data_IF_728009930833
#
_entry.id   IF_728009930833
#
_cell.length_a   1.000
_cell.length_b   1.000
_cell.length_c   1.000
_cell.angle_alpha   90.00
_cell.angle_beta   90.00
_cell.angle_gamma   90.00
#
_symmetry.space_group_name_H-M   'P 1'
#
loop_
_entity.id
_entity.type
_entity.pdbx_description
1 polymer ?
#
# COMPACT_ATOMS: atom_id res chain seq x y z
N UNK A 1 26.11 -27.75 31.35
CA UNK A 1 27.06 -29.22 31.36
C UNK A 1 27.81 -29.23 29.93
N UNK A 2 29.43 -29.41 29.85
CA UNK A 2 30.33 -29.34 29.03
C UNK A 2 30.17 -29.98 27.99
N UNK A 3 30.48 -29.97 26.73
CA UNK A 3 31.68 -30.70 26.15
C UNK A 3 32.13 -31.96 25.91
N UNK A 4 32.07 -32.83 24.76
CA UNK A 4 33.22 -33.67 24.30
C UNK A 4 33.25 -34.15 22.65
N UNK A 5 33.86 -33.72 22.14
CA UNK A 5 34.71 -33.58 21.61
C UNK A 5 34.66 -35.22 20.43
N UNK A 6 35.35 -35.03 19.12
CA UNK A 6 35.70 -35.66 18.33
C UNK A 6 36.15 -35.09 17.36
N UNK A 7 37.51 -35.61 16.98
CA UNK A 7 38.84 -35.28 15.26
C UNK A 7 39.14 -36.38 14.40
N UNK A 8 38.94 -35.92 13.26
CA UNK A 8 39.41 -36.87 12.41
C UNK A 8 40.34 -35.86 11.64
N UNK A 9 41.47 -36.47 11.08
CA UNK A 9 42.59 -36.26 10.36
C UNK A 9 42.87 -36.77 8.41
N UNK A 10 43.08 -35.72 8.04
CA UNK A 10 43.11 -35.87 6.47
C UNK A 10 43.80 -36.87 5.57
N UNK A 11 43.97 -37.08 4.53
CA UNK A 11 45.55 -36.73 4.47
C UNK A 11 45.20 -36.09 2.68
N UNK A 12 46.55 -35.31 2.43
CA UNK A 12 46.52 -34.53 1.07
C UNK A 12 46.50 -34.78 -0.67
N UNK A 13 46.44 -34.77 -1.61
CA UNK A 13 47.43 -34.97 -2.96
C UNK A 13 47.05 -33.43 -3.67
N UNK A 14 48.16 -34.01 -4.67
CA UNK A 14 49.15 -32.65 -5.44
C UNK A 14 48.67 -32.03 -6.31
N UNK A 15 49.05 -30.81 -6.60
CA UNK A 15 49.30 -29.92 -7.78
C UNK A 15 49.91 -30.84 -9.06
N UNK A 16 49.38 -29.86 -10.54
CA UNK A 16 50.21 -28.79 -10.88
C UNK A 16 49.08 -27.74 -11.94
N UNK A 17 49.43 -25.56 -11.27
CA UNK A 17 50.53 -25.28 -11.84
C UNK A 17 50.80 -25.38 -13.44
N UNK A 18 49.91 -24.18 -13.88
CA UNK A 18 50.10 -23.24 -15.39
C UNK A 18 50.10 -21.88 -15.35
N UNK A 19 51.54 -21.14 -15.25
CA UNK A 19 51.37 -19.18 -15.17
C UNK A 19 51.01 -18.86 -16.39
N UNK A 20 50.61 -17.43 -16.56
CA UNK A 20 51.11 -16.51 -17.71
C UNK A 20 50.58 -15.24 -17.03
N UNK A 21 51.62 -14.66 -16.91
CA UNK A 21 51.29 -13.06 -16.71
C UNK A 21 52.78 -12.51 -17.18
N UNK A 22 52.40 -11.51 -17.99
CA UNK A 22 53.03 -11.18 -19.24
C UNK A 22 52.89 -9.32 -18.86
N UNK A 23 53.38 -8.45 -18.28
CA UNK A 23 53.41 -6.90 -17.92
C UNK A 23 54.63 -6.65 -18.64
N UNK A 24 54.43 -5.43 -19.28
CA UNK A 24 55.82 -4.68 -19.56
C UNK A 24 55.38 -3.06 -20.01
N UNK A 25 56.21 -2.61 -19.29
CA UNK A 25 55.99 -0.83 -18.96
C UNK A 25 57.18 -0.36 -20.01
N UNK A 26 56.75 0.94 -20.69
CA UNK A 26 57.65 2.26 -21.05
C UNK A 26 58.76 2.35 -20.77
N UNK A 27 59.80 3.12 -22.04
CA UNK A 27 59.86 4.28 -22.10
C UNK A 27 61.00 5.02 -23.25
N UNK A 28 60.96 5.44 -23.90
CA UNK A 28 61.63 6.71 -24.02
C UNK A 28 63.13 6.86 -24.86
N UNK A 29 63.07 7.79 -25.71
CA UNK A 29 64.49 8.29 -26.36
C UNK A 29 64.49 8.33 -27.88
N UNK A 30 64.08 9.92 -28.66
CA UNK A 30 64.98 10.86 -29.42
C UNK A 30 65.68 9.95 -30.77
N UNK A 31 65.64 10.24 -32.05
CA UNK A 31 65.61 12.12 -32.76
C UNK A 31 65.09 11.77 -34.39
N UNK A 32 64.72 12.74 -34.52
CA UNK A 32 64.92 13.25 -36.17
C UNK A 32 64.25 12.94 -37.18
N UNK A 33 63.51 13.66 -38.13
CA UNK A 33 63.52 14.30 -39.64
C UNK A 33 62.67 13.76 -40.63
N UNK A 34 61.90 14.35 -40.77
CA UNK A 34 60.97 13.55 -42.02
C UNK A 34 59.01 13.67 -42.02
N UNK A 35 58.69 14.87 -42.86
CA UNK A 35 57.77 15.00 -42.66
C UNK A 35 56.33 15.04 -43.46
N UNK A 36 55.06 15.01 -43.28
CA UNK A 36 54.48 14.87 -43.72
C UNK A 36 52.92 15.19 -43.03
N UNK A 37 52.15 16.40 -43.78
CA UNK A 37 50.62 16.85 -43.11
C UNK A 37 49.95 15.96 -42.53
N UNK A 38 49.35 15.80 -41.40
CA UNK A 38 48.20 15.26 -41.36
C UNK A 38 47.09 15.82 -41.34
N UNK A 39 46.00 15.23 -41.89
CA UNK A 39 44.68 14.94 -42.69
C UNK A 39 44.12 15.24 -41.17
N UNK A 40 42.63 16.40 -41.43
CA UNK A 40 41.99 16.60 -40.00
C UNK A 40 41.04 15.22 -39.90
N UNK A 41 41.32 14.64 -38.76
CA UNK A 41 40.31 13.82 -38.12
C UNK A 41 39.33 14.49 -37.48
N UNK A 42 38.14 14.16 -38.64
CA UNK A 42 36.59 14.26 -37.75
C UNK A 42 36.79 13.61 -36.17
N UNK A 43 37.03 14.40 -35.04
CA UNK A 43 36.53 13.67 -33.91
C UNK A 43 34.63 13.83 -34.23
N UNK A 44 34.54 12.97 -34.40
CA UNK A 44 32.85 12.61 -33.85
C UNK A 44 32.75 12.47 -32.68
N UNK A 45 32.53 13.55 -31.69
CA UNK A 45 32.17 14.06 -30.25
C UNK A 45 31.42 12.88 -30.40
N UNK A 46 31.12 12.24 -29.65
CA UNK A 46 29.62 11.26 -28.88
C UNK A 46 28.92 11.84 -28.28
N UNK A 47 27.77 12.34 -28.79
CA UNK A 47 27.16 12.99 -27.68
C UNK A 47 26.67 12.25 -26.41
N UNK A 48 26.70 13.45 -25.32
CA UNK A 48 26.87 12.86 -24.26
C UNK A 48 25.26 12.29 -23.81
N UNK A 49 24.97 11.15 -23.35
CA UNK A 49 23.77 11.01 -22.94
C UNK A 49 22.34 11.38 -22.40
N UNK A 50 21.86 11.61 -22.99
CA UNK A 50 20.56 12.25 -23.07
C UNK A 50 19.33 12.00 -22.26
N UNK A 51 19.43 11.31 -21.10
CA UNK A 51 18.56 10.32 -19.79
C UNK A 51 18.47 11.05 -18.90
N UNK A 52 19.19 12.20 -18.24
CA UNK A 52 18.76 12.66 -17.21
C UNK A 52 17.96 13.81 -17.17
N UNK A 53 18.20 14.42 -18.33
CA UNK A 53 17.32 15.60 -18.12
C UNK A 53 15.69 15.38 -18.37
N UNK A 54 15.37 14.23 -19.35
CA UNK A 54 14.32 13.78 -19.19
C UNK A 54 13.23 13.47 -18.36
N UNK A 55 13.65 12.53 -17.70
CA UNK A 55 13.17 12.05 -16.13
C UNK A 55 12.37 13.08 -15.01
N UNK A 56 13.65 14.13 -15.02
CA UNK A 56 13.81 15.49 -14.07
C UNK A 56 12.09 16.35 -14.37
N UNK A 57 12.36 16.38 -15.68
CA UNK A 57 11.01 17.34 -16.44
C UNK A 57 9.62 16.40 -16.75
N UNK A 58 9.90 15.04 -16.42
CA UNK A 58 8.69 14.23 -16.44
C UNK A 58 8.01 14.55 -14.93
N UNK A 59 9.13 13.83 -13.71
CA UNK A 59 8.36 14.55 -12.40
C UNK A 59 7.86 16.05 -12.31
N UNK A 60 8.85 16.89 -13.21
CA UNK A 60 7.83 18.14 -12.69
C UNK A 60 6.95 18.29 -13.28
N UNK A 61 5.97 18.05 -14.23
CA UNK A 61 5.14 17.62 -15.31
C UNK A 61 3.93 17.35 -14.76
N UNK A 62 4.32 16.20 -14.05
CA UNK A 62 3.63 15.10 -13.22
C UNK A 62 3.35 16.28 -11.82
N UNK A 63 4.43 16.15 -11.15
CA UNK A 63 4.36 17.34 -9.87
C UNK A 63 2.63 18.47 -10.22
N UNK A 64 2.99 19.44 -11.55
CA UNK A 64 2.40 20.73 -11.83
C UNK A 64 1.63 20.32 -12.10
N UNK A 65 0.75 18.86 -13.03
CA UNK A 65 -0.29 18.47 -13.09
C UNK A 65 -1.45 18.17 -12.07
N UNK A 66 -0.97 17.00 -11.30
CA UNK A 66 -1.13 16.51 -10.24
C UNK A 66 -1.85 17.28 -8.51
N UNK A 67 -1.18 19.02 -8.59
CA UNK A 67 -0.81 19.05 -7.34
C UNK A 67 -1.92 19.64 -7.26
N UNK A 68 -2.81 20.22 -8.32
CA UNK A 68 -3.86 21.37 -8.37
C UNK A 68 -5.44 20.24 -7.38
N UNK A 69 -5.22 18.83 -7.64
CA UNK A 69 -5.69 17.76 -7.39
C UNK A 69 -5.84 17.12 -6.05
N UNK A 70 -4.51 17.89 -4.88
CA UNK A 70 -4.00 16.81 -4.20
C UNK A 70 -4.98 18.30 -2.83
N UNK A 71 -5.59 17.89 -1.79
CA UNK A 71 -5.58 19.15 -0.65
C UNK A 71 -5.17 18.47 0.78
N UNK A 72 -4.46 19.66 1.38
CA UNK A 72 -5.05 19.30 2.95
C UNK A 72 -5.96 19.13 3.54
N UNK A 73 -6.13 18.25 4.63
CA UNK A 73 -7.33 17.75 5.53
C UNK A 73 -6.58 18.29 6.51
N UNK A 74 -7.17 19.43 7.65
CA UNK A 74 -7.16 19.75 8.71
C UNK A 74 -8.53 19.09 9.70
N UNK A 75 -8.35 18.29 10.08
CA UNK A 75 -9.07 17.26 11.07
C UNK A 75 -8.55 17.83 12.82
N UNK A 76 -9.87 17.96 13.41
CA UNK A 76 -8.99 18.75 15.06
C UNK A 76 -7.89 17.73 16.01
N UNK A 77 -7.63 16.74 15.59
CA UNK A 77 -6.87 15.69 16.05
C UNK A 77 -5.91 14.99 15.00
N UNK A 78 -6.25 15.34 13.74
CA UNK A 78 -5.54 14.56 12.25
C UNK A 78 -4.98 15.48 11.38
N UNK A 79 -3.89 15.48 10.69
CA UNK A 79 -3.43 16.37 9.52
C UNK A 79 -3.48 15.74 8.73
N UNK A 80 -4.16 15.32 7.46
CA UNK A 80 -4.12 14.59 6.48
C UNK A 80 -3.88 15.32 5.16
N UNK A 81 -4.09 14.63 4.01
CA UNK A 81 -4.46 14.81 2.43
C UNK A 81 -5.69 14.31 2.04
N UNK A 82 -5.71 14.59 1.12
CA UNK A 82 -7.38 14.12 -0.01
C UNK A 82 -6.70 14.13 -1.30
N UNK A 83 -7.79 13.46 -2.53
CA UNK A 83 -8.22 14.06 -4.04
C UNK A 83 -8.84 14.53 -3.99
N UNK A 84 -9.03 15.43 -4.74
CA UNK A 84 -10.13 15.80 -5.77
C UNK A 84 -10.55 14.64 -6.48
N UNK A 85 -11.84 14.44 -6.62
CA UNK A 85 -12.18 12.94 -6.93
C UNK A 85 -13.26 13.53 -7.85
N UNK A 86 -14.10 14.61 -8.04
CA UNK A 86 -14.61 15.18 -9.17
C UNK A 86 -14.94 17.07 -9.28
N UNK A 87 -15.73 17.42 -10.31
CA UNK A 87 -16.10 18.54 -10.42
C UNK A 87 -17.15 19.06 -9.59
N UNK A 88 -17.79 18.47 -8.90
CA UNK A 88 -18.88 18.82 -7.30
C UNK A 88 -18.23 19.08 -6.55
N UNK A 89 -16.54 18.46 -6.09
CA UNK A 89 -16.12 19.09 -4.79
C UNK A 89 -15.74 17.83 -3.79
N UNK A 90 -16.23 16.71 -4.07
CA UNK A 90 -16.36 15.93 -3.22
C UNK A 90 -14.65 15.29 -3.34
N UNK A 91 -13.86 14.78 -2.21
CA UNK A 91 -12.33 14.64 -1.77
C UNK A 91 -12.50 13.18 -1.30
N UNK A 92 -11.81 12.31 -1.83
CA UNK A 92 -11.24 10.99 -1.71
C UNK A 92 -10.11 11.33 -0.29
N UNK A 93 -10.36 10.65 0.57
CA UNK A 93 -8.92 10.11 1.48
C UNK A 93 -9.21 9.04 2.56
N UNK A 94 -8.41 9.01 3.53
CA UNK A 94 -8.53 7.97 4.42
C UNK A 94 -9.82 8.25 5.55
N UNK A 95 -9.94 6.73 5.78
CA UNK A 95 -11.07 6.68 7.23
C UNK A 95 -10.41 7.05 8.15
N UNK A 96 -9.31 6.62 8.63
CA UNK A 96 -8.29 7.12 9.49
C UNK A 96 -7.54 8.60 9.73
N UNK A 97 -7.72 9.49 8.76
CA UNK A 97 -7.59 10.81 8.32
C UNK A 97 -9.27 11.35 8.80
N UNK A 98 -10.29 11.39 8.50
CA UNK A 98 -11.49 11.71 8.95
C UNK A 98 -11.98 11.21 10.42
N UNK A 99 -11.33 10.22 11.11
CA UNK A 99 -11.86 10.13 12.15
C UNK A 99 -13.28 8.98 12.34
N UNK A 100 -13.97 10.09 13.99
CA UNK A 100 -15.09 10.64 14.07
C UNK A 100 -15.74 11.52 13.52
N UNK A 101 -14.70 13.11 13.21
CA UNK A 101 -15.46 13.95 12.70
C UNK A 101 -16.16 14.24 11.63
N UNK A 102 -17.14 15.14 11.72
CA UNK A 102 -18.07 15.50 10.31
C UNK A 102 -17.82 16.76 9.85
N UNK A 103 -16.65 17.80 10.00
CA UNK A 103 -16.16 18.77 9.35
C UNK A 103 -14.96 19.19 9.32
N UNK A 104 -14.59 19.71 8.14
CA UNK A 104 -13.03 19.87 8.07
C UNK A 104 -12.73 21.13 7.51
N UNK A 105 -11.47 21.43 7.88
CA UNK A 105 -10.70 22.32 7.29
C UNK A 105 -10.02 22.05 5.87
N UNK A 106 -10.51 22.41 4.66
CA UNK A 106 -9.58 21.79 3.51
C UNK A 106 -8.40 22.72 2.96
N UNK A 107 -7.60 22.95 2.22
CA UNK A 107 -6.93 24.12 2.04
C UNK A 107 -6.26 22.81 0.82
N UNK A 108 -6.00 24.12 -0.31
CA UNK A 108 -5.08 23.34 -1.86
C UNK A 108 -3.72 22.71 -1.35
N UNK A 109 -3.18 21.86 -1.96
CA UNK A 109 -1.95 22.00 -1.96
C UNK A 109 -1.47 23.14 -2.51
N UNK A 110 -1.72 23.70 -4.11
CA UNK A 110 -1.35 24.85 -4.31
C UNK A 110 -1.17 26.68 -3.56
N UNK A 111 -1.86 26.28 -1.94
CA UNK A 111 -2.04 27.20 -1.08
C UNK A 111 -3.39 27.60 -1.46
N UNK A 112 -3.63 28.96 -0.28
CA UNK A 112 -5.42 29.40 -0.67
C UNK A 112 -5.96 29.39 0.78
N UNK A 113 -6.88 30.14 0.75
CA UNK A 113 -8.15 30.15 1.78
C UNK A 113 -8.34 28.67 1.96
N UNK A 114 -8.43 28.62 3.51
CA UNK A 114 -8.87 27.06 3.40
C UNK A 114 -10.52 27.17 3.63
N UNK A 115 -11.09 26.21 2.95
CA UNK A 115 -12.53 26.11 2.63
C UNK A 115 -13.64 24.51 3.70
N UNK A 116 -14.34 25.04 4.12
CA UNK A 116 -15.38 23.74 4.85
C UNK A 116 -15.64 22.62 4.10
N UNK A 117 -15.25 22.20 4.48
CA UNK A 117 -15.76 20.91 4.03
C UNK A 117 -16.61 19.64 5.26
N UNK A 118 -17.49 18.62 4.68
CA UNK A 118 -18.86 17.60 5.31
C UNK A 118 -18.16 16.53 5.17
N UNK A 119 -18.50 15.62 5.78
CA UNK A 119 -18.40 14.17 5.64
C UNK A 119 -19.20 13.52 4.97
N UNK A 120 -19.35 13.01 3.91
CA UNK A 120 -20.69 12.28 3.20
C UNK A 120 -20.57 11.18 3.90
N UNK A 121 -19.38 9.85 3.70
CA UNK A 121 -19.19 8.80 4.37
C UNK A 121 -17.99 8.46 4.63
N UNK A 122 -17.89 7.48 5.96
CA UNK A 122 -16.95 6.71 5.39
C UNK A 122 -17.04 5.44 5.92
N UNK A 123 -15.90 4.27 4.71
CA UNK A 123 -15.98 3.24 5.28
C UNK A 123 -14.04 2.51 5.90
N UNK A 124 -14.37 2.46 6.94
CA UNK A 124 -13.08 1.61 8.04
C UNK A 124 -12.50 0.43 7.19
N UNK A 125 -13.37 -0.09 6.59
CA UNK A 125 -13.53 -1.91 6.23
C UNK A 125 -12.13 -1.55 5.12
N UNK A 126 -12.31 -0.58 4.45
CA UNK A 126 -11.39 -0.85 3.34
C UNK A 126 -10.13 1.23 3.33
N UNK A 127 -10.58 1.36 4.91
CA UNK A 127 -9.82 3.03 5.36
C UNK A 127 -9.59 3.72 4.16
N UNK A 128 -11.21 4.49 3.22
CA UNK A 128 -11.75 5.27 3.07
C UNK A 128 -12.34 5.76 3.49
N UNK A 129 -12.98 7.23 3.04
CA UNK A 129 -13.68 8.34 3.26
C UNK A 129 -13.88 9.29 2.10
N UNK A 130 -15.31 9.72 2.09
CA UNK A 130 -15.78 10.51 0.66
C UNK A 130 -15.94 12.15 2.02
N UNK A 131 -15.28 13.23 1.52
CA UNK A 131 -15.63 14.54 2.19
C UNK A 131 -16.27 15.31 1.36
N UNK A 132 -17.25 16.41 1.54
CA UNK A 132 -17.94 16.82 0.80
C UNK A 132 -17.39 19.21 0.89
N UNK A 133 -16.78 19.36 -0.07
CA UNK A 133 -16.26 21.02 0.03
C UNK A 133 -17.94 21.60 -0.31
N UNK A 134 -18.15 22.70 1.07
CA UNK A 134 -18.83 23.33 0.66
C UNK A 134 -18.80 25.01 -0.19
N UNK A 135 -17.41 24.60 -0.58
CA UNK A 135 -18.02 25.60 -1.82
C UNK A 135 -16.57 24.78 -2.64
N UNK A 136 -16.04 25.39 -3.66
CA UNK A 136 -14.92 24.74 -4.89
C UNK A 136 -13.79 26.36 -5.03
N UNK A 137 -12.72 26.00 -3.96
CA UNK A 137 -11.36 26.73 -4.76
C UNK A 137 -11.67 27.00 -5.97
N UNK A 138 -11.06 28.03 -6.57
CA UNK A 138 -10.52 28.36 -7.83
C UNK A 138 -9.20 27.64 -7.77
N UNK A 139 -9.22 27.24 -9.20
CA UNK A 139 -7.85 26.03 -9.51
C UNK A 139 -7.70 25.04 -8.66
N UNK A 140 -8.78 24.37 -8.18
CA UNK A 140 -8.85 23.30 -7.82
C UNK A 140 -9.38 22.09 -8.96
N UNK A 141 -9.00 20.99 -9.48
CA UNK A 141 -8.92 20.25 -10.81
C UNK A 141 -9.23 18.54 -10.13
N UNK A 142 -10.05 17.93 -10.36
CA UNK A 142 -10.51 16.24 -10.05
C UNK A 142 -9.40 15.78 -11.02
N UNK A 143 -9.01 14.85 -9.73
CA UNK A 143 -7.26 13.89 -10.36
C UNK A 143 -8.13 12.90 -11.51
N UNK A 144 -7.14 12.94 -12.62
CA UNK A 144 -7.43 11.45 -13.41
C UNK A 144 -6.82 9.97 -12.79
N UNK A 145 -7.86 9.26 -12.39
CA UNK A 145 -7.70 7.90 -11.96
C UNK A 145 -7.21 7.08 -12.68
N UNK A 146 -6.01 6.20 -13.17
CA UNK A 146 -5.92 5.08 -13.71
C UNK A 146 -6.29 3.98 -13.93
N UNK A 147 -6.16 3.08 -14.73
CA UNK A 147 -6.15 1.54 -14.17
C UNK A 147 -5.75 1.08 -13.63
N UNK A 148 -5.82 0.80 -11.86
CA UNK A 148 -4.71 0.43 -10.92
C UNK A 148 -4.54 -1.67 -11.27
N UNK A 149 -5.51 -2.13 -12.03
CA UNK A 149 -5.13 -3.69 -12.74
C UNK A 149 -3.94 -3.19 -13.32
N UNK A 150 -3.58 -2.27 -14.68
CA UNK A 150 -2.53 -2.19 -14.96
C UNK A 150 -1.49 -1.58 -14.11
N UNK A 151 -1.19 -1.67 -13.02
CA UNK A 151 -0.39 -1.18 -12.50
C UNK A 151 0.93 -2.18 -12.40
N UNK A 152 2.08 -1.82 -12.85
CA UNK A 152 2.87 -2.88 -13.21
C UNK A 152 3.92 -2.55 -12.04
N UNK A 153 4.55 -3.73 -11.74
CA UNK A 153 5.95 -3.96 -11.06
C UNK A 153 7.24 -3.08 -11.39
N UNK A 154 7.75 -1.96 -10.98
CA UNK A 154 9.14 -1.26 -11.47
C UNK A 154 8.22 -0.06 -11.80
N UNK A 155 7.15 0.17 -11.81
CA UNK A 155 6.56 1.72 -12.71
C UNK A 155 6.94 2.57 -11.34
N UNK A 156 7.26 3.33 -12.04
CA UNK A 156 7.99 4.74 -11.28
C UNK A 156 6.74 5.52 -10.68
N UNK A 157 6.41 5.79 -9.40
CA UNK A 157 5.27 6.51 -8.97
C UNK A 157 5.78 7.71 -7.97
N UNK A 158 4.99 8.46 -7.72
CA UNK A 158 5.03 9.86 -7.06
C UNK A 158 4.12 9.85 -5.97
N UNK A 159 4.32 9.70 -4.16
CA UNK A 159 3.49 9.91 -3.64
C UNK A 159 3.95 11.44 -3.47
N UNK A 160 1.98 11.72 -3.17
CA UNK A 160 2.18 13.27 -3.23
C UNK A 160 0.75 13.80 -2.37
N UNK A 161 1.40 14.57 -1.12
CA UNK A 161 0.35 15.20 -0.08
C UNK A 161 0.56 16.51 0.05
N UNK A 162 -0.09 16.94 1.29
CA UNK A 162 0.41 18.08 1.77
C UNK A 162 0.33 18.33 3.38
N UNK A 163 1.34 17.64 3.78
CA UNK A 163 1.75 17.80 5.26
C UNK A 163 2.26 19.03 6.18
N UNK A 164 1.47 19.22 6.53
CA UNK A 164 2.29 20.64 8.05
C UNK A 164 2.37 21.72 7.19
N UNK A 165 1.51 22.28 6.06
CA UNK A 165 1.28 23.41 5.79
C UNK A 165 2.38 23.94 4.65
N UNK A 166 2.93 23.34 4.82
CA UNK A 166 4.34 23.37 3.44
C UNK A 166 3.77 22.91 2.21
N UNK A 167 3.67 23.53 1.27
CA UNK A 167 3.43 23.51 0.03
C UNK A 167 3.92 22.41 -0.99
N UNK A 168 3.14 21.08 -0.79
CA UNK A 168 3.23 19.92 -1.48
C UNK A 168 4.29 18.86 -1.55
N UNK A 169 3.79 17.81 0.00
CA UNK A 169 5.30 17.18 -0.28
C UNK A 169 5.11 15.73 -0.95
N UNK A 170 5.94 15.59 -1.91
CA UNK A 170 6.42 14.62 -2.97
C UNK A 170 7.41 14.01 -2.52
N UNK A 171 7.07 12.31 -2.46
CA UNK A 171 8.05 11.37 -2.66
C UNK A 171 8.49 10.65 -3.41
N UNK A 172 8.96 9.77 -4.07
CA UNK A 172 9.50 9.46 -5.08
C UNK A 172 9.69 7.66 -4.80
N UNK A 173 9.17 6.33 -5.76
CA UNK A 173 9.34 5.38 -6.11
C UNK A 173 9.04 4.99 -6.76
N UNK A 174 8.69 3.23 -6.37
CA UNK A 174 8.11 2.36 -7.46
C UNK A 174 7.41 1.58 -6.97
N UNK A 175 6.13 1.30 -7.83
CA UNK A 175 5.67 -0.46 -7.27
C UNK A 175 6.51 -1.31 -7.17
N UNK A 176 6.25 -1.67 -5.70
CA UNK A 176 7.44 -3.08 -5.56
C UNK A 176 6.28 -4.05 -5.44
N UNK A 177 5.54 -4.08 -5.61
CA UNK A 177 4.47 -5.41 -5.44
C UNK A 177 2.89 -4.76 -5.81
N UNK A 178 1.86 -6.07 -6.04
CA UNK A 178 0.58 -5.68 -6.26
C UNK A 178 -0.10 -6.77 -5.36
N UNK A 179 -1.27 -6.16 -5.39
CA UNK A 179 -2.23 -7.83 -4.65
C UNK A 179 -1.72 -7.88 -3.07
N UNK A 180 -1.10 -7.19 -2.46
CA UNK A 180 -0.46 -7.66 -0.97
C UNK A 180 -2.09 -7.17 0.16
N UNK A 181 -2.17 -7.87 0.48
CA UNK A 181 -3.02 -8.02 2.00
C UNK A 181 -2.70 -7.63 3.23
N UNK A 182 -2.91 -6.09 3.69
CA UNK A 182 -2.04 -5.41 4.87
C UNK A 182 -3.36 -5.39 6.07
N UNK A 183 -2.93 -5.87 6.83
CA UNK A 183 -3.14 -5.73 8.51
C UNK A 183 -2.76 -4.75 9.21
N UNK A 184 -3.89 -3.34 9.36
CA UNK A 184 -3.82 -2.10 9.73
C UNK A 184 -3.69 -2.34 11.69
N UNK A 185 -2.92 -1.47 12.32
CA UNK A 185 -2.87 -1.85 13.85
C UNK A 185 -3.77 -0.95 13.88
N UNK A 186 -4.27 -1.07 15.31
CA UNK A 186 -4.80 -0.34 15.63
C UNK A 186 -4.41 0.93 16.61
N UNK A 187 -3.14 0.68 17.03
CA UNK A 187 -2.09 1.46 17.43
C UNK A 187 -1.62 2.47 16.52
N UNK A 188 -1.51 3.68 16.88
CA UNK A 188 -0.48 4.62 15.92
C UNK A 188 -1.81 5.29 15.02
N UNK A 189 -2.86 5.22 14.50
CA UNK A 189 -3.71 5.82 14.14
C UNK A 189 -4.54 4.87 12.70
N UNK A 190 -4.39 3.54 12.66
CA UNK A 190 -4.76 3.26 11.88
C UNK A 190 -6.45 2.39 12.09
N UNK A 191 -7.27 2.00 11.15
CA UNK A 191 -8.41 1.62 11.36
C UNK A 191 -8.83 0.35 11.94
N UNK A 192 -7.75 -0.73 11.75
CA UNK A 192 -7.65 -1.87 12.72
C UNK A 192 -8.10 -3.22 11.42
N UNK A 193 -8.38 -2.55 10.07
CA UNK A 193 -9.02 -3.19 9.11
C UNK A 193 -7.49 -4.01 8.36
N UNK A 194 -8.06 -4.84 8.21
CA UNK A 194 -7.44 -5.98 7.05
C UNK A 194 -8.03 -5.64 5.61
N UNK A 195 -6.99 -4.81 4.52
CA UNK A 195 -7.36 -4.10 3.22
C UNK A 195 -6.44 -5.14 2.11
N UNK A 196 -7.01 -5.55 1.43
CA UNK A 196 -6.73 -6.93 0.06
C UNK A 196 -6.48 -5.97 -0.65
N UNK A 197 -5.47 -6.33 -1.40
CA UNK A 197 -5.70 -6.21 -2.91
C UNK A 197 -4.08 -4.80 -3.11
N UNK A 198 -4.03 -4.42 -1.82
CA UNK A 198 -2.85 -3.08 -1.97
C UNK A 198 -1.82 -2.95 -3.26
N UNK A 199 -1.36 -2.14 -3.10
CA UNK A 199 -0.38 -1.84 -4.28
C UNK A 199 0.30 -1.64 -3.13
N UNK A 200 1.98 -2.00 -3.20
CA UNK A 200 3.02 -2.03 -2.36
C UNK A 200 4.36 -0.73 -2.83
N UNK A 201 4.71 -0.14 -2.70
CA UNK A 201 5.53 1.23 -3.57
C UNK A 201 6.76 1.34 -1.86
N UNK A 202 7.52 1.35 -2.82
CA UNK A 202 9.36 2.37 -1.93
C UNK A 202 9.29 3.74 -1.73
N UNK A 203 8.16 4.36 -2.46
CA UNK A 203 7.71 5.47 -2.07
C UNK A 203 7.76 5.70 -0.93
N UNK A 204 8.53 7.09 -0.22
CA UNK A 204 8.27 6.60 1.29
C UNK A 204 6.87 7.45 2.01
N UNK A 205 6.25 7.05 2.34
CA UNK A 205 4.54 7.05 2.94
C UNK A 205 5.15 7.60 4.35
N UNK A 206 4.32 8.92 4.63
CA UNK A 206 4.44 9.38 5.94
C UNK A 206 3.27 9.95 6.77
N UNK A 207 3.02 10.39 7.74
CA UNK A 207 2.10 11.39 8.17
C UNK A 207 1.76 12.51 7.38
N UNK A 208 1.01 12.85 6.60
CA UNK A 208 0.48 13.65 5.85
C UNK A 208 0.35 13.54 4.53
N UNK A 209 0.97 12.28 3.82
CA UNK A 209 0.87 11.91 2.50
C UNK A 209 -0.42 10.66 2.41
N UNK A 210 -0.67 10.33 3.58
CA UNK A 210 -1.88 9.61 3.86
C UNK A 210 -3.51 10.25 3.00
N UNK A 211 -3.66 9.75 2.67
CA UNK A 211 -5.28 9.99 1.75
C UNK A 211 -5.16 11.07 0.21
N UNK A 212 -3.22 11.06 0.28
CA UNK A 212 -2.97 11.87 -0.85
C UNK A 212 -3.26 11.11 -2.08
N UNK A 213 -2.56 11.46 -2.77
CA UNK A 213 -2.41 10.73 -4.29
C UNK A 213 -0.68 9.75 -4.67
N UNK A 214 -0.96 8.56 -4.53
CA UNK A 214 -0.11 7.87 -5.21
C UNK A 214 -0.07 7.71 -6.91
N UNK A 215 0.57 8.60 -7.33
CA UNK A 215 0.52 8.57 -9.33
C UNK A 215 1.51 7.83 -10.11
N UNK A 216 1.14 7.83 -11.68
CA UNK A 216 2.59 6.95 -12.27
C UNK A 216 2.85 8.40 -12.99
N UNK A 217 3.79 8.24 -13.92
CA UNK A 217 4.33 8.96 -14.82
C UNK A 217 3.78 9.77 -15.98
N UNK A 218 2.25 9.18 -16.00
CA UNK A 218 1.12 10.03 -17.24
C UNK A 218 0.09 11.04 -16.37
N UNK A 219 0.86 11.45 -14.78
CA UNK A 219 -0.48 11.91 -13.63
C UNK A 219 -1.89 11.01 -13.59
N UNK A 220 -1.82 10.05 -13.76
CA UNK A 220 -2.71 9.41 -13.19
C UNK A 220 -2.67 8.55 -11.70
N UNK A 221 -3.54 8.60 -11.07
CA UNK A 221 -3.74 8.12 -9.67
C UNK A 221 -4.26 6.59 -9.61
N UNK A 222 -2.97 5.75 -9.13
CA UNK A 222 -2.58 4.47 -9.27
C UNK A 222 -3.31 4.00 -7.96
N UNK A 223 -3.32 4.68 -7.09
CA UNK A 223 -3.72 4.74 -5.47
C UNK A 223 -3.89 5.71 -4.43
N UNK A 224 -4.35 5.51 -3.42
CA UNK A 224 -4.28 6.47 -2.59
C UNK A 224 -3.44 5.68 -1.05
N UNK A 225 -2.02 6.61 -1.05
CA UNK A 225 -1.23 6.15 0.08
C UNK A 225 -2.66 5.80 1.71
N UNK A 226 -1.96 5.09 2.26
CA UNK A 226 -2.68 5.03 3.65
C UNK A 226 -1.19 5.30 4.71
N UNK A 227 -1.12 3.53 5.23
CA UNK A 227 -0.05 3.32 6.12
C UNK A 227 0.81 2.84 5.73
N UNK A 228 2.38 3.41 6.40
CA UNK A 228 3.36 2.74 6.36
C UNK A 228 3.61 1.27 6.88
N UNK A 229 3.98 0.49 6.35
CA UNK A 229 4.49 -0.95 6.68
C UNK A 229 4.97 -0.98 8.65
N UNK A 230 5.21 -1.29 9.28
CA UNK A 230 5.37 -0.90 11.03
C UNK A 230 6.72 -2.24 11.18
N UNK A 231 7.90 -1.99 11.39
CA UNK A 231 8.85 -3.27 11.93
C UNK A 231 8.72 -3.52 13.46
N UNK A 232 8.27 -4.64 13.56
CA UNK A 232 7.89 -5.26 14.94
C UNK A 232 9.37 -5.52 15.71
N UNK A 233 10.35 -4.94 14.68
CA UNK A 233 12.30 -5.51 15.35
C UNK A 233 12.83 -4.04 15.63
N UNK A 234 11.93 -3.04 15.37
CA UNK A 234 12.18 -1.61 15.60
C UNK A 234 11.21 -0.70 16.69
N UNK A 235 10.49 -1.83 17.22
CA UNK A 235 9.84 -1.44 18.18
C UNK A 235 8.33 -0.50 17.49
N UNK A 236 8.18 -0.79 16.31
CA UNK A 236 6.18 -0.88 15.89
C UNK A 236 6.73 0.71 14.75
N UNK A 237 8.15 1.08 15.17
CA UNK A 237 8.36 2.23 13.79
C UNK A 237 8.18 1.97 12.19
N UNK A 238 7.98 2.83 11.58
CA UNK A 238 7.89 2.63 10.10
C UNK A 238 8.84 1.90 9.19
N UNK A 239 8.83 1.16 8.60
CA UNK A 239 9.91 -0.25 7.77
C UNK A 239 9.97 1.20 7.11
N UNK A 240 11.29 1.33 6.67
CA UNK A 240 11.74 2.32 5.76
C UNK A 240 11.99 1.47 3.83
N UNK A 241 10.88 1.81 2.93
CA UNK A 241 10.54 1.51 1.87
C UNK A 241 9.96 0.22 1.83
N UNK A 242 8.72 0.02 2.58
CA UNK A 242 7.78 -0.21 2.82
C UNK A 242 6.39 0.39 2.94
N UNK A 243 6.01 1.28 1.55
CA UNK A 243 4.86 1.70 1.88
C UNK A 243 3.44 0.90 0.87
N UNK A 244 2.30 1.43 1.10
CA UNK A 244 0.95 0.39 0.52
C UNK A 244 0.15 1.83 0.54
N UNK A 245 -0.68 1.69 -0.95
CA UNK A 245 -1.42 2.47 -1.40
C UNK A 245 -2.93 1.26 -1.56
N UNK A 246 -4.08 1.90 -1.57
CA UNK A 246 -5.46 1.50 -1.55
C UNK A 246 -5.59 1.76 -3.23
N UNK A 247 -5.73 0.80 -4.05
CA UNK A 247 -5.57 0.47 -5.51
C UNK A 247 -6.70 1.79 -5.85
N UNK A 248 -6.37 2.53 -7.45
CA UNK A 248 -7.62 3.29 -8.03
C UNK A 248 -8.94 2.23 -8.51
N UNK A 249 -8.64 1.06 -8.35
CA UNK A 249 -10.48 0.83 -8.91
C UNK A 249 -11.13 0.45 -7.74
N UNK A 250 -10.62 -0.16 -6.34
CA UNK A 250 -11.10 -0.13 -4.79
C UNK A 250 -11.37 1.65 -4.29
N UNK A 251 -10.65 2.81 -4.81
CA UNK A 251 -11.50 3.94 -4.85
C UNK A 251 -12.55 4.28 -5.65
N UNK A 252 -12.47 3.56 -6.62
CA UNK A 252 -13.75 4.32 -7.66
C UNK A 252 -14.71 3.30 -7.31
N UNK A 253 -14.57 2.08 -6.96
CA UNK A 253 -15.64 1.70 -6.38
C UNK A 253 -16.42 1.87 -4.93
N UNK A 254 -15.62 2.41 -4.19
CA UNK A 254 -15.89 3.03 -2.71
C UNK A 254 -16.63 4.23 -3.19
N UNK A 255 -15.66 5.00 -3.67
CA UNK A 255 -16.45 6.52 -3.43
C UNK A 255 -17.31 6.58 -4.29
N UNK A 256 -18.00 5.77 -5.60
CA UNK A 256 -18.92 6.58 -6.32
C UNK A 256 -20.09 5.83 -5.69
N UNK A 257 -19.92 4.40 -5.01
CA UNK A 257 -21.02 4.05 -3.72
C UNK A 257 -21.29 5.61 -2.57
N UNK A 258 -20.21 5.78 -2.25
CA UNK A 258 -20.94 6.55 -0.58
C UNK A 258 -20.98 8.06 -1.71
N UNK A 259 -20.85 8.37 -2.71
CA UNK A 259 -21.44 9.65 -3.59
C UNK A 259 -22.39 9.51 -3.94
N UNK A 260 -23.16 8.07 -4.45
CA UNK A 260 -24.58 8.12 -5.25
C UNK A 260 -25.39 7.46 -3.92
N UNK A 261 -24.90 6.79 -3.35
CA UNK A 261 -25.94 6.42 -2.20
C UNK A 261 -25.59 6.34 -0.39
N UNK A 262 -24.61 7.16 -0.15
CA UNK A 262 -24.10 7.28 0.97
C UNK A 262 -23.72 6.61 1.48
N UNK A 263 -23.16 5.04 1.06
CA UNK A 263 -22.80 4.03 2.13
C UNK A 263 -22.65 2.96 1.35
N UNK A 264 -21.48 2.22 1.38
CA UNK A 264 -20.86 0.88 0.70
C UNK A 264 -21.99 0.04 0.66
N UNK A 265 -22.18 -0.60 -0.05
CA UNK A 265 -23.30 -2.25 -0.77
C UNK A 265 -22.47 -3.19 -1.21
N UNK A 266 -21.41 -2.86 -2.28
CA UNK A 266 -20.84 -3.97 -2.66
C UNK A 266 -19.22 -3.44 -2.24
N UNK A 267 -18.33 -4.20 -1.46
CA UNK A 267 -17.64 -3.86 -0.97
C UNK A 267 -16.09 -4.78 -1.74
N UNK A 268 -16.73 -5.54 -2.71
CA UNK A 268 -16.32 -6.55 -3.21
C UNK A 268 -15.07 -7.28 -2.07
N UNK A 269 -15.43 -7.31 -0.96
CA UNK A 269 -15.01 -8.45 0.03
C UNK A 269 -15.72 -9.36 0.58
N UNK A 270 -14.76 -10.65 0.15
CA UNK A 270 -15.52 -11.97 0.81
C UNK A 270 -15.90 -11.82 2.46
N UNK A 271 -17.11 -12.64 3.30
CA UNK A 271 -17.21 -12.26 4.37
C UNK A 271 -17.79 -13.51 5.09
N UNK A 272 -17.82 -13.81 6.00
CA UNK A 272 -18.54 -14.41 6.88
C UNK A 272 -19.70 -14.18 7.21
N UNK A 273 -19.91 -12.69 7.76
CA UNK A 273 -20.87 -11.99 8.22
C UNK A 273 -21.17 -12.52 9.74
N UNK A 274 -19.93 -12.03 10.19
CA UNK A 274 -20.19 -12.38 11.96
C UNK A 274 -19.47 -11.51 12.71
N UNK A 275 -19.61 -11.03 13.94
CA UNK A 275 -18.74 -10.47 14.93
C UNK A 275 -18.20 -11.23 15.65
N UNK A 276 -16.49 -11.58 15.18
CA UNK A 276 -16.14 -12.46 15.82
C UNK A 276 -14.68 -11.21 17.00
N UNK A 277 -13.99 -12.53 17.68
CA UNK A 277 -13.48 -12.27 18.80
C UNK A 277 -11.79 -13.28 18.76
N UNK A 278 -11.08 -12.87 18.95
CA UNK A 278 -9.93 -13.92 19.03
C UNK A 278 -9.94 -14.64 20.48
N UNK A 279 -9.69 -15.69 20.77
CA UNK A 279 -9.57 -16.57 21.46
C UNK A 279 -8.63 -17.36 21.91
N UNK A 280 -7.89 -17.73 23.46
CA UNK A 280 -6.71 -17.54 23.65
C UNK A 280 -6.74 -18.98 24.54
N UNK A 281 -5.86 -19.92 24.05
CA UNK A 281 -5.52 -21.53 24.70
C UNK A 281 -5.32 -21.43 26.24
N UNK A 282 -5.14 -22.46 27.30
CA UNK A 282 -4.86 -22.65 28.22
C UNK A 282 -3.57 -21.86 28.19
N UNK A 283 -2.73 -22.18 27.38
CA UNK A 283 -1.29 -21.40 27.31
C UNK A 283 -1.25 -20.07 26.97
N UNK A 284 -2.35 -19.25 26.76
CA UNK A 284 -2.41 -17.89 26.49
C UNK A 284 -2.07 -17.70 25.24
N UNK A 285 -1.80 -18.97 24.14
CA UNK A 285 -1.66 -18.53 23.11
C UNK A 285 -3.11 -18.39 22.22
N UNK A 286 -3.08 -17.48 20.84
CA UNK A 286 -4.63 -17.20 19.87
C UNK A 286 -4.60 -18.71 19.54
N UNK A 287 -5.48 -19.25 19.66
CA UNK A 287 -6.05 -20.69 19.33
C UNK A 287 -7.55 -20.39 18.21
N UNK A 288 -7.98 -19.35 17.81
CA UNK A 288 -9.39 -19.14 16.57
C UNK A 288 -9.74 -18.18 17.22
N UNK A 289 -11.16 -18.58 16.43
CA UNK A 289 -12.34 -16.80 16.30
C UNK A 289 -13.36 -17.42 16.88
N UNK A 290 -13.42 -17.19 18.41
CA UNK A 290 -15.20 -16.74 18.72
C UNK A 290 -16.35 -16.55 17.91
N UNK A 291 -17.39 -17.19 17.42
CA UNK A 291 -18.42 -16.41 17.01
C UNK A 291 -19.16 -15.63 17.98
N UNK A 292 -18.84 -14.20 18.02
CA UNK A 292 -20.01 -13.29 19.10
C UNK A 292 -21.37 -13.49 18.40
N UNK A 293 -21.87 -12.87 17.31
CA UNK A 293 -22.57 -12.84 16.39
C UNK A 293 -22.50 -13.58 15.07
N UNK A 294 -23.69 -13.89 14.70
CA UNK A 294 -23.87 -14.42 13.66
C UNK A 294 -25.30 -14.23 12.91
N UNK A 295 -25.55 -13.35 12.39
CA UNK A 295 -27.17 -12.97 12.02
C UNK A 295 -27.93 -13.96 10.68
N UNK A 296 -28.38 -14.99 11.16
CA UNK A 296 -29.44 -15.48 10.33
C UNK A 296 -29.31 -15.81 9.19
N UNK A 297 -29.95 -14.51 8.57
CA UNK A 297 -29.14 -14.30 6.78
C UNK A 297 -27.96 -14.28 6.16
N UNK A 298 -26.64 -13.87 7.43
CA UNK A 298 -25.41 -13.85 6.87
C UNK A 298 -24.29 -15.22 6.54
N UNK A 299 -23.93 -15.01 5.97
CA UNK A 299 -23.11 -16.40 5.18
C UNK A 299 -23.08 -17.34 6.49
N UNK A 300 -22.03 -17.14 6.95
CA UNK A 300 -22.11 -18.20 8.74
C UNK A 300 -23.29 -18.69 8.91
N UNK A 301 -24.15 -17.89 9.56
CA UNK A 301 -25.66 -18.08 10.39
C UNK A 301 -26.40 -18.98 8.84
N UNK A 302 -26.57 -18.74 8.04
CA UNK A 302 -27.08 -19.79 6.67
C UNK A 302 -26.73 -21.15 6.44
N UNK A 303 -25.43 -21.51 7.09
CA UNK A 303 -24.15 -22.68 6.98
C UNK A 303 -24.63 -23.05 8.35
N UNK A 304 -25.42 -22.52 9.72
CA UNK A 304 -24.91 -23.13 10.55
C UNK A 304 -24.43 -22.66 12.34
N UNK A 305 -23.57 -21.86 11.99
CA UNK A 305 -22.59 -21.34 12.55
C UNK A 305 -23.69 -20.49 13.89
N UNK A 306 -22.91 -20.30 15.15
CA UNK A 306 -23.82 -20.17 16.24
C UNK A 306 -22.76 -19.00 16.86
N UNK A 307 -23.75 -18.21 17.87
CA UNK A 307 -22.82 -17.51 18.94
C UNK A 307 -22.19 -18.79 20.34
N UNK A 308 -20.82 -18.64 20.28
CA UNK A 308 -20.04 -19.58 21.06
C UNK A 308 -19.30 -20.49 20.26
N UNK A 309 -19.60 -20.55 18.77
CA UNK A 309 -18.79 -21.76 18.23
C UNK A 309 -17.49 -20.80 18.07
N UNK A 310 -16.23 -21.79 17.77
CA UNK A 310 -14.48 -21.18 17.59
C UNK A 310 -14.13 -21.68 16.34
N UNK A 311 -14.18 -20.81 15.45
CA UNK A 311 -13.67 -21.20 13.86
C UNK A 311 -12.12 -21.63 13.99
N UNK A 312 -11.66 -22.08 14.12
CA UNK A 312 -10.21 -22.73 13.60
C UNK A 312 -9.87 -22.79 12.18
N UNK A 313 -10.00 -23.39 11.11
CA UNK A 313 -9.82 -23.17 9.89
C UNK A 313 -10.92 -22.32 9.02
N UNK A 314 -10.35 -21.99 7.52
CA UNK A 314 -10.96 -21.45 6.61
C UNK A 314 -10.01 -22.54 5.28
N UNK A 315 -10.75 -23.61 5.05
CA UNK A 315 -10.36 -24.01 3.93
C UNK A 315 -9.42 -24.56 4.22
N UNK A 316 -8.42 -24.54 3.86
CA UNK A 316 -7.02 -25.39 4.13
C UNK A 316 -6.28 -24.62 4.81
N UNK A 317 -6.50 -23.07 5.26
CA UNK A 317 -6.23 -22.18 6.22
C UNK A 317 -6.27 -22.21 7.84
N UNK A 318 -5.45 -22.77 8.56
CA UNK A 318 -5.08 -21.88 9.97
C UNK A 318 -5.97 -20.79 10.49
N UNK A 319 -6.44 -20.80 11.24
CA UNK A 319 -7.34 -19.45 11.80
C UNK A 319 -6.89 -19.75 13.30
N UNK A 320 -6.02 -18.78 13.78
CA UNK A 320 -5.47 -18.18 15.39
C UNK A 320 -6.09 -17.43 15.49
N UNK A 321 -6.13 -16.08 14.90
CA UNK A 321 -7.07 -14.60 15.26
C UNK A 321 -8.07 -14.44 14.45
N UNK A 322 -8.60 -13.43 15.10
CA UNK A 322 -9.54 -12.36 13.89
C UNK A 322 -8.51 -11.85 12.21
N UNK A 323 -7.45 -11.59 12.76
CA UNK A 323 -6.58 -10.91 11.97
C UNK A 323 -6.22 -11.94 10.83
N UNK A 324 -6.16 -13.09 11.10
CA UNK A 324 -5.84 -14.63 10.12
C UNK A 324 -7.05 -15.03 9.94
N UNK A 325 -7.88 -14.66 10.10
CA UNK A 325 -9.57 -15.23 9.56
C UNK A 325 -10.20 -13.76 8.46
N UNK A 326 -9.40 -12.66 8.86
CA UNK A 326 -9.57 -11.63 7.95
C UNK A 326 -8.69 -11.40 7.10
N UNK A 327 -7.58 -12.23 6.79
CA UNK A 327 -6.26 -12.41 5.59
C UNK A 327 -6.82 -13.34 5.17
N UNK A 328 -7.09 -14.66 5.64
CA UNK A 328 -7.83 -15.52 4.24
C UNK A 328 -9.21 -15.09 3.66
N UNK A 329 -10.24 -14.25 4.42
CA UNK A 329 -11.08 -14.24 3.48
C UNK A 329 -10.92 -12.86 2.51
N UNK A 330 -9.48 -12.25 2.93
CA UNK A 330 -9.29 -11.08 1.96
C UNK A 330 -8.51 -12.10 0.53
N UNK A 331 -8.48 -12.96 0.49
CA UNK A 331 -8.04 -14.08 -0.45
C UNK A 331 -8.92 -14.55 -1.65
N UNK A 332 -10.36 -14.28 -1.18
CA UNK A 332 -11.54 -14.90 -1.60
C UNK A 332 -12.56 -13.90 -2.46
N UNK A 333 -13.67 -14.05 -2.71
CA UNK A 333 -14.39 -13.37 -3.90
C UNK A 333 -15.72 -13.96 -3.06
N UNK A 334 -16.55 -12.78 -3.09
CA UNK A 334 -18.28 -12.84 -2.48
C UNK A 334 -18.96 -14.31 -3.37
N UNK A 335 -19.51 -15.15 -2.76
CA UNK A 335 -19.97 -15.77 -3.74
C UNK A 335 -19.17 -17.39 -3.38
N UNK A 336 -17.79 -17.24 -3.37
CA UNK A 336 -17.03 -18.34 -2.95
C UNK A 336 -17.37 -19.68 -2.11
N UNK A 337 -17.56 -20.91 -2.17
CA UNK A 337 -17.87 -21.89 -1.35
C UNK A 337 -16.79 -22.48 -0.53
N UNK A 338 -16.74 -22.23 0.67
CA UNK A 338 -15.48 -22.42 1.36
C UNK A 338 -15.81 -23.58 2.51
N UNK A 339 -15.25 -24.26 2.79
CA UNK A 339 -15.27 -25.37 4.22
C UNK A 339 -14.73 -24.64 5.20
N UNK A 340 -15.21 -24.07 6.42
CA UNK A 340 -15.12 -24.01 7.85
C UNK A 340 -15.34 -25.22 8.72
N UNK A 341 -13.69 -25.22 9.38
CA UNK A 341 -13.58 -26.05 10.68
C UNK A 341 -14.01 -25.31 11.87
N UNK A 342 -14.86 -25.50 12.92
CA UNK A 342 -15.09 -25.01 13.76
C UNK A 342 -14.52 -26.30 15.13
N UNK A 343 -15.03 -25.67 16.63
CA UNK A 343 -15.77 -26.22 17.67
C UNK A 343 -16.77 -25.65 18.36
N UNK A 344 -17.48 -26.57 18.72
CA UNK A 344 -19.13 -26.40 19.34
C UNK A 344 -18.72 -27.27 20.38
N UNK A 345 -18.68 -26.31 21.75
CA UNK A 345 -18.29 -27.43 22.64
C UNK A 345 -16.50 -28.17 23.06
N UNK A 346 -16.39 -29.36 22.64
CA UNK A 346 -15.73 -30.39 22.71
C UNK A 346 -15.63 -30.81 21.24
N UNK A 347 -16.42 -30.48 20.80
CA UNK A 347 -16.88 -31.03 19.43
C UNK A 347 -15.91 -30.67 18.54
N UNK A 348 -14.88 -31.04 17.33
CA UNK A 348 -14.88 -30.85 16.10
C UNK A 348 -15.90 -30.87 15.09
N UNK A 349 -16.49 -30.03 14.17
CA UNK A 349 -17.41 -29.99 13.15
C UNK A 349 -16.87 -28.91 12.10
N UNK A 350 -17.28 -29.52 11.16
CA UNK A 350 -16.91 -29.10 9.63
C UNK A 350 -18.29 -28.50 8.84
N UNK A 351 -18.56 -27.23 8.14
CA UNK A 351 -19.63 -26.85 7.77
C UNK A 351 -18.91 -26.43 6.08
N UNK A 352 -20.34 -26.41 4.87
CA UNK A 352 -18.98 -25.22 3.89
C UNK A 352 -20.32 -23.90 3.85
N UNK A 353 -19.18 -23.23 3.72
CA UNK A 353 -20.00 -21.63 3.87
C UNK A 353 -20.10 -21.07 2.43
N UNK A 354 -20.89 -20.89 1.67
CA UNK A 354 -21.15 -19.57 0.94
C UNK A 354 -20.50 -18.37 1.29
N UNK A 355 -19.89 -17.67 1.08
CA UNK A 355 -18.94 -16.60 1.94
C UNK A 355 -20.25 -15.24 0.73
N UNK A 356 -20.45 -14.57 1.93
CA UNK A 356 -21.21 -13.08 1.71
C UNK A 356 -20.61 -11.99 1.61
N UNK A 357 -20.76 -10.75 1.37
CA UNK A 357 -19.86 -9.98 1.41
C UNK A 357 -19.77 -9.16 2.87
N UNK A 358 -18.99 -8.31 2.97
CA UNK A 358 -18.52 -7.29 3.68
C UNK A 358 -19.60 -6.14 3.75
#
# INVERSE_FOLDING_TARGET
>A
MDVSRARGRTPRLALPLTAAACAVALAGGCTSAGGDAPAPERSTQAAAPLAANDLQDDYQAVIKNVLPSVVQIDAAESLGSGVVYDDKGHIVTNAHVVGQEKSFKVTAATGGQPVTARLVSSYPEQDLAVIKLESLPQGLKPAKFGDSGAVDMGQIVLAMGSPLGLSGSVTQGIVSATGRTVSEGRTGGGTGATIANMVQTSAAINPGNSGGALVNLDSEVVGIPTLAATDPGMGGSSAPGIGFAIPASMVRTVADQIIKDGKVTDSGRAALNITGRTVLDDDYEPAGVAVVEAPANGAAGKAGLKPGDVITRLGDTDITTITSLSEALAARKPGDVVPVTYTRGTSTRKTEVTLGEM
#
